data_IF_738142186676
#
_entry.id   IF_738142186676
#
_cell.length_a   1.000
_cell.length_b   1.000
_cell.length_c   1.000
_cell.angle_alpha   90.00
_cell.angle_beta   90.00
_cell.angle_gamma   90.00
#
_symmetry.space_group_name_H-M   'P 1'
#
loop_
_entity.id
_entity.type
_entity.pdbx_description
1 polymer ?
#
# COMPACT_ATOMS: atom_id res chain seq x y z
N UNK A 1 -3.18 -6.90 -20.71
CA UNK A 1 -4.20 -6.25 -19.38
C UNK A 1 -4.34 -5.29 -18.65
N UNK A 2 -5.06 -4.29 -17.61
CA UNK A 2 -5.04 -3.69 -16.46
C UNK A 2 -4.86 -4.56 -15.40
N UNK A 3 -3.91 -4.32 -14.45
CA UNK A 3 -3.87 -4.94 -13.15
C UNK A 3 -4.21 -3.61 -12.26
N UNK A 4 -4.57 -4.32 -11.32
CA UNK A 4 -4.81 -3.44 -9.77
C UNK A 4 -3.72 -2.38 -9.93
N UNK A 5 -3.78 -0.90 -9.63
CA UNK A 5 -3.14 0.06 -8.85
C UNK A 5 -3.31 0.11 -7.56
N UNK A 6 -2.18 0.81 -6.81
CA UNK A 6 -2.16 1.45 -5.79
C UNK A 6 -2.77 2.65 -6.16
N UNK A 7 -3.92 3.49 -5.29
CA UNK A 7 -4.31 4.74 -5.96
C UNK A 7 -4.08 5.70 -4.78
N UNK A 8 -3.56 5.05 -3.59
CA UNK A 8 -3.03 6.31 -2.22
C UNK A 8 -2.83 5.23 -1.26
N UNK A 9 -1.91 5.53 -0.58
CA UNK A 9 -1.91 5.22 0.61
C UNK A 9 -2.12 6.82 2.02
N UNK A 10 -2.55 6.06 3.17
CA UNK A 10 -2.68 7.16 4.53
C UNK A 10 -2.59 6.23 5.95
N UNK A 11 -1.98 7.39 6.59
CA UNK A 11 -1.51 6.67 7.91
C UNK A 11 -2.81 6.82 8.85
N UNK A 12 -2.85 5.98 9.57
CA UNK A 12 -3.79 6.06 10.63
C UNK A 12 -3.96 4.99 12.04
N UNK A 13 -3.99 5.24 12.41
CA UNK A 13 -3.96 5.04 14.31
C UNK A 13 -4.51 3.46 14.22
N UNK A 14 -3.76 2.54 14.62
CA UNK A 14 -3.87 0.87 15.25
C UNK A 14 -4.39 0.60 16.08
N UNK A 15 -4.73 -0.90 16.60
CA UNK A 15 -5.12 -1.32 17.66
C UNK A 15 -4.43 -0.80 18.94
N UNK A 16 -3.28 -1.15 19.12
CA UNK A 16 -2.44 -0.92 20.24
C UNK A 16 -1.93 0.51 20.21
N UNK A 17 -2.20 1.59 19.47
CA UNK A 17 -1.63 3.05 19.87
C UNK A 17 -0.52 3.28 18.43
N UNK A 18 -0.23 2.26 17.93
CA UNK A 18 1.08 2.59 16.62
C UNK A 18 0.13 2.41 15.43
N UNK A 19 0.54 3.47 14.78
CA UNK A 19 0.35 3.72 13.35
C UNK A 19 0.82 2.53 12.34
N UNK A 20 -0.33 2.87 11.81
CA UNK A 20 -0.91 1.44 10.71
C UNK A 20 -1.00 2.07 9.36
N UNK A 21 -0.34 1.64 7.93
CA UNK A 21 -0.40 2.23 6.71
C UNK A 21 -1.60 1.40 6.20
N UNK A 22 -2.51 2.62 5.51
CA UNK A 22 -4.17 2.31 5.06
C UNK A 22 -3.43 2.29 3.59
N UNK A 23 -3.63 1.47 2.44
CA UNK A 23 -3.07 1.15 1.26
C UNK A 23 -4.20 1.29 0.29
N UNK A 24 -5.02 2.10 -0.50
CA UNK A 24 -6.00 1.70 -1.43
C UNK A 24 -5.39 1.30 -2.90
N UNK A 25 -6.19 0.07 -3.10
CA UNK A 25 -6.27 -0.29 -4.44
C UNK A 25 -7.26 -0.07 -5.45
N UNK A 26 -6.94 -0.37 -6.55
CA UNK A 26 -7.96 0.18 -7.39
C UNK A 26 -7.83 -0.93 -8.00
N UNK A 27 -8.76 -1.49 -8.39
CA UNK A 27 -8.79 -2.41 -9.48
C UNK A 27 -9.60 -1.94 -10.92
N UNK A 28 -9.34 -2.81 -12.45
CA UNK A 28 -9.63 -2.36 -13.77
C UNK A 28 -11.19 -2.51 -13.82
N UNK A 29 -12.47 -2.84 -12.66
CA UNK A 29 -13.28 -2.79 -12.67
C UNK A 29 -13.97 -1.65 -12.35
N UNK A 30 -12.91 -0.63 -11.69
CA UNK A 30 -13.49 0.50 -10.36
C UNK A 30 -13.52 0.24 -9.52
N UNK A 31 -13.45 -0.91 -8.63
CA UNK A 31 -13.18 -1.29 -7.17
C UNK A 31 -12.00 -1.04 -6.40
N UNK A 32 -12.91 -0.47 -5.07
CA UNK A 32 -11.61 -0.29 -4.68
C UNK A 32 -11.50 -0.67 -3.29
N UNK A 33 -10.82 -1.41 -2.88
CA UNK A 33 -9.95 -2.45 -1.52
C UNK A 33 -9.10 -0.92 -0.91
N UNK A 34 -8.83 -1.81 0.57
CA UNK A 34 -8.06 -1.14 1.26
C UNK A 34 -7.31 -2.42 1.96
N UNK A 35 -5.98 -1.87 1.93
CA UNK A 35 -4.80 -2.77 3.19
C UNK A 35 -4.53 -2.60 3.94
N UNK A 36 -4.81 -2.67 5.00
CA UNK A 36 -4.08 -2.24 6.38
C UNK A 36 -2.35 -2.72 6.41
N UNK A 37 -1.47 -2.56 6.35
CA UNK A 37 0.18 -2.53 6.94
C UNK A 37 0.34 -2.19 8.38
N UNK A 38 1.40 -3.26 8.70
CA UNK A 38 1.86 -2.69 9.59
C UNK A 38 3.03 -1.68 9.47
N UNK A 39 3.84 -1.23 10.78
CA UNK A 39 4.91 -0.40 10.39
C UNK A 39 6.22 -1.04 9.54
N UNK A 40 6.59 -2.28 10.13
CA UNK A 40 7.19 -2.95 9.41
C UNK A 40 6.64 -3.38 7.54
N UNK A 41 5.74 -3.87 7.41
CA UNK A 41 5.13 -4.31 6.25
C UNK A 41 5.53 -2.75 5.66
N UNK A 42 4.80 -1.75 5.86
CA UNK A 42 4.96 -0.36 5.77
C UNK A 42 6.17 0.16 4.57
N UNK A 43 7.18 0.10 5.66
CA UNK A 43 8.62 0.34 5.32
C UNK A 43 9.08 -0.53 4.63
N UNK A 44 8.81 -1.98 4.86
CA UNK A 44 9.60 -2.58 3.13
C UNK A 44 8.62 -2.27 1.82
N UNK A 45 7.36 -1.92 1.61
CA UNK A 45 7.01 -1.74 0.71
C UNK A 45 7.45 -0.07 0.27
N UNK A 46 7.69 0.72 1.26
CA UNK A 46 8.38 2.21 0.40
C UNK A 46 9.93 1.88 0.18
N UNK A 47 10.49 1.11 0.61
CA UNK A 47 11.94 0.73 0.18
C UNK A 47 11.92 -0.22 -0.78
N UNK A 48 11.05 -1.05 -1.65
CA UNK A 48 10.76 -1.72 -2.48
C UNK A 48 10.54 -1.23 -3.85
N UNK A 49 9.60 0.13 -3.34
CA UNK A 49 9.03 1.10 -4.79
C UNK A 49 9.78 2.13 -4.87
N UNK A 50 11.09 2.49 -3.95
CA UNK A 50 11.67 3.59 -3.82
C UNK A 50 11.51 4.98 -3.67
N UNK A 51 10.23 4.46 -2.73
CA UNK A 51 9.52 5.14 -2.77
C UNK A 51 9.94 6.23 -1.30
N UNK A 52 9.82 7.75 -1.66
CA UNK A 52 10.51 8.73 -0.34
C UNK A 52 9.75 9.26 0.44
N UNK A 53 8.20 8.92 -0.20
CA UNK A 53 7.31 9.28 0.66
C UNK A 53 5.40 8.40 0.25
N UNK A 54 4.56 8.75 0.85
CA UNK A 54 3.52 8.18 0.60
C UNK A 54 3.06 8.56 -0.89
N UNK A 55 2.84 9.59 -1.28
CA UNK A 55 2.34 10.27 -2.58
C UNK A 55 2.92 9.33 -3.71
N UNK A 56 4.64 8.74 -3.29
CA UNK A 56 5.52 7.92 -4.82
C UNK A 56 4.75 7.04 -4.64
N UNK A 57 3.82 6.22 -3.92
CA UNK A 57 3.25 4.79 -3.90
C UNK A 57 2.24 4.85 -4.93
N UNK A 58 1.25 6.00 -4.75
CA UNK A 58 0.54 6.33 -5.96
C UNK A 58 0.86 5.64 -7.66
N UNK A 59 0.19 5.24 -7.85
CA UNK A 59 0.33 4.36 -9.07
C UNK A 59 0.97 3.26 -9.56
N UNK A 60 1.84 2.76 -8.19
CA UNK A 60 2.34 1.99 -8.68
C UNK A 60 1.64 0.71 -8.79
N UNK A 61 2.32 -0.67 -9.34
CA UNK A 61 1.01 -1.48 -9.58
C UNK A 61 1.17 -2.40 -8.13
N UNK A 62 -0.29 -2.97 -7.89
CA UNK A 62 -0.74 -3.74 -6.98
C UNK A 62 0.71 -5.06 -6.67
N UNK A 63 1.17 -5.09 -7.58
CA UNK A 63 1.99 -6.63 -7.30
C UNK A 63 3.23 -6.06 -5.80
N UNK A 64 3.74 -5.00 -6.06
CA UNK A 64 4.47 -4.83 -5.57
C UNK A 64 3.89 -4.79 -3.56
N UNK A 65 2.54 -4.49 -3.75
CA UNK A 65 2.31 -4.90 -2.33
C UNK A 65 2.08 -6.18 -1.92
N UNK A 66 1.46 -7.35 -3.24
CA UNK A 66 1.63 -8.49 -3.12
C UNK A 66 3.09 -9.31 -2.55
N UNK A 67 4.25 -8.71 -3.06
CA UNK A 67 5.49 -8.94 -3.25
C UNK A 67 5.85 -8.98 -1.73
N UNK A 68 5.63 -7.78 -0.46
CA UNK A 68 5.81 -7.14 0.64
C UNK A 68 5.18 -8.29 1.24
N UNK A 69 3.66 -8.39 1.10
CA UNK A 69 2.94 -9.50 2.08
C UNK A 69 3.39 -10.99 1.67
N UNK A 70 3.80 -11.57 0.97
CA UNK A 70 4.37 -12.87 0.78
C UNK A 70 5.81 -13.03 1.18
N UNK A 71 6.16 -11.73 2.10
CA UNK A 71 7.56 -11.75 2.60
C UNK A 71 7.67 -12.49 3.94
#
# INVERSE_FOLDING_TARGET
MADAVIEGAVVAPGHDGQAVLVVRVRHPNGAVDSVTLDADCARKLLEDCAAEGLEALRGQPWQRLQDVLDR
#
